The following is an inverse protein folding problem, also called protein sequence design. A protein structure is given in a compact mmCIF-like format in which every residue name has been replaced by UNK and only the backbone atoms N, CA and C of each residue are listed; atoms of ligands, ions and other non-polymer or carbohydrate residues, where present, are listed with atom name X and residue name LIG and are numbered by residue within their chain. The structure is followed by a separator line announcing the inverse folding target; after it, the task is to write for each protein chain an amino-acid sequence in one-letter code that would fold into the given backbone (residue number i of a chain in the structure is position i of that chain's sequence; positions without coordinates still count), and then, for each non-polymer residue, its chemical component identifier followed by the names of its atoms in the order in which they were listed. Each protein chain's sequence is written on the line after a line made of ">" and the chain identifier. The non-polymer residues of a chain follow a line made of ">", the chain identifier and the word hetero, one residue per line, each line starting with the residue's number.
data_IF_090734839427
#
_entry.id   IF_090734839427
#
_cell.length_a   1.000
_cell.length_b   1.000
_cell.length_c   1.000
_cell.angle_alpha   90.00
_cell.angle_beta   90.00
_cell.angle_gamma   90.00
#
_symmetry.space_group_name_H-M   'P 1'
#
loop_
_entity.id
_entity.type
_entity.pdbx_description
1 polymer ?
#
# COMPACT_ATOMS: atom_id res chain seq x y z
N UNK A 1 18.05 -68.98 51.80
CA UNK A 1 16.73 -68.35 52.07
C UNK A 1 17.35 -67.02 51.36
N UNK A 2 17.46 -66.68 50.07
CA UNK A 2 17.68 -65.43 49.74
C UNK A 2 17.73 -65.13 48.13
N UNK A 3 16.95 -65.53 47.11
CA UNK A 3 17.11 -65.18 45.90
C UNK A 3 15.63 -64.94 45.37
N UNK A 4 15.20 -63.87 46.44
CA UNK A 4 13.84 -63.87 45.30
C UNK A 4 13.25 -62.11 45.62
N UNK A 5 14.45 -61.07 45.32
CA UNK A 5 14.16 -59.74 45.40
C UNK A 5 15.12 -58.87 43.83
N UNK A 6 15.48 -59.37 43.07
CA UNK A 6 15.81 -59.15 42.09
C UNK A 6 14.83 -58.64 40.67
N UNK A 7 13.96 -59.50 40.55
CA UNK A 7 12.50 -59.72 39.41
C UNK A 7 11.43 -58.43 39.76
N UNK A 8 11.51 -57.93 40.97
CA UNK A 8 10.44 -56.81 41.08
C UNK A 8 10.78 -55.56 40.40
N UNK A 9 12.24 -55.25 40.87
CA UNK A 9 12.56 -53.46 40.54
C UNK A 9 12.52 -53.87 38.95
N UNK A 10 13.29 -54.99 38.46
CA UNK A 10 13.56 -54.69 36.70
C UNK A 10 12.02 -54.48 36.10
N UNK A 11 10.84 -54.89 36.32
CA UNK A 11 9.41 -54.91 35.38
C UNK A 11 8.96 -53.72 35.93
N UNK A 12 9.22 -52.95 37.01
CA UNK A 12 8.76 -51.56 37.63
C UNK A 12 9.32 -50.42 36.61
N UNK A 13 10.55 -50.50 36.32
CA UNK A 13 11.67 -49.63 35.36
C UNK A 13 11.30 -50.09 34.09
N UNK A 14 10.60 -50.66 33.73
CA UNK A 14 10.37 -51.26 32.19
C UNK A 14 8.58 -50.82 31.95
N UNK A 15 8.10 -50.91 33.21
CA UNK A 15 6.43 -50.26 33.29
C UNK A 15 6.75 -48.60 33.24
N UNK A 16 7.95 -48.32 33.94
CA UNK A 16 8.06 -46.38 33.89
C UNK A 16 8.35 -45.77 32.42
N UNK A 17 9.22 -46.35 31.61
CA UNK A 17 9.61 -46.19 30.80
C UNK A 17 9.15 -46.48 29.30
N UNK A 18 7.99 -47.50 29.97
CA UNK A 18 6.78 -47.43 28.58
C UNK A 18 5.61 -46.52 28.74
N UNK A 19 5.28 -46.00 29.89
CA UNK A 19 4.50 -45.16 30.48
C UNK A 19 4.76 -43.53 29.99
N UNK A 20 6.69 -43.30 29.98
CA UNK A 20 7.44 -41.95 29.03
C UNK A 20 7.46 -41.93 28.15
N UNK A 21 7.32 -43.10 27.18
CA UNK A 21 7.27 -43.43 25.64
C UNK A 21 6.00 -42.59 24.96
N UNK A 22 4.83 -42.52 25.57
CA UNK A 22 3.20 -42.20 24.75
C UNK A 22 3.24 -40.74 25.19
N UNK A 23 3.94 -39.86 26.14
CA UNK A 23 3.60 -38.42 25.73
C UNK A 23 3.61 -38.02 24.01
N UNK A 24 2.66 -38.37 23.20
CA UNK A 24 2.48 -37.90 21.84
C UNK A 24 2.67 -36.67 22.75
N UNK A 25 3.63 -35.60 22.04
CA UNK A 25 2.98 -34.06 22.30
C UNK A 25 1.74 -33.94 21.25
N UNK A 26 0.71 -33.58 22.08
CA UNK A 26 -0.41 -33.14 21.70
C UNK A 26 0.09 -31.83 21.11
N UNK A 27 0.18 -32.05 19.35
CA UNK A 27 -0.14 -30.71 18.73
C UNK A 27 -1.27 -29.79 19.08
N UNK A 28 -0.27 -28.81 19.77
CA UNK A 28 -1.91 -27.55 20.11
C UNK A 28 -2.42 -27.09 18.33
N UNK A 29 -3.40 -27.50 18.47
CA UNK A 29 -4.11 -27.17 17.62
C UNK A 29 -4.27 -26.30 17.07
N UNK A 30 -3.41 -25.87 15.40
CA UNK A 30 -2.86 -23.96 15.27
C UNK A 30 -4.47 -23.09 15.24
N UNK A 31 -3.75 -22.17 16.32
CA UNK A 31 -5.21 -20.84 16.49
C UNK A 31 -5.75 -20.75 15.28
N UNK A 32 -6.93 -20.62 15.37
CA UNK A 32 -7.99 -20.32 14.26
C UNK A 32 -8.38 -18.89 14.61
N UNK A 33 -8.09 -18.04 13.05
CA UNK A 33 -8.58 -16.65 13.09
C UNK A 33 -9.46 -16.44 12.18
N UNK A 34 -9.82 -15.68 12.30
CA UNK A 34 -10.96 -14.58 11.22
C UNK A 34 -10.22 -13.47 10.57
N UNK A 35 -9.61 -13.47 9.34
CA UNK A 35 -9.09 -12.78 8.54
C UNK A 35 -9.99 -11.93 8.01
N UNK A 36 -9.99 -10.00 7.66
CA UNK A 36 -10.31 -9.50 6.56
C UNK A 36 -10.17 -8.99 5.24
N UNK A 37 -10.77 -9.01 4.47
CA UNK A 37 -10.77 -8.72 3.12
C UNK A 37 -10.03 -7.27 3.24
N UNK A 38 -8.71 -6.92 2.68
CA UNK A 38 -7.52 -5.63 2.70
C UNK A 38 -7.44 -5.14 1.16
N UNK A 39 -8.48 -3.63 1.28
CA UNK A 39 -8.75 -3.50 -0.56
C UNK A 39 -8.16 -2.14 -0.58
N UNK A 40 -6.99 -1.90 0.46
CA UNK A 40 -6.57 -0.08 0.47
C UNK A 40 -5.60 -0.41 -0.83
N UNK A 41 -4.94 0.78 -1.53
CA UNK A 41 -3.80 0.71 -2.72
C UNK A 41 -2.08 0.01 -1.75
N UNK A 42 -1.51 -0.60 -2.48
CA UNK A 42 -0.24 -1.05 -2.39
C UNK A 42 0.32 -0.41 -3.19
N UNK A 43 1.63 0.12 -2.87
CA UNK A 43 2.19 0.82 -3.82
C UNK A 43 3.69 -0.12 -3.99
N UNK A 44 4.49 -0.07 -4.87
CA UNK A 44 5.71 -0.48 -5.01
C UNK A 44 6.34 0.11 -6.22
N UNK A 45 7.71 0.93 -5.41
CA UNK A 45 8.45 2.02 -5.93
C UNK A 45 7.38 2.82 -6.78
N UNK A 46 6.62 3.48 -5.72
CA UNK A 46 5.54 4.61 -6.70
C UNK A 46 4.84 4.04 -7.85
N UNK A 47 4.64 2.96 -8.06
CA UNK A 47 3.66 2.11 -8.92
C UNK A 47 2.65 1.10 -8.55
N UNK A 48 1.39 1.39 -8.52
CA UNK A 48 0.05 0.29 -8.09
C UNK A 48 0.65 -1.42 -8.24
N UNK A 49 0.48 -2.18 -7.19
CA UNK A 49 1.03 -3.48 -6.97
C UNK A 49 -0.40 -3.91 -7.64
N UNK A 50 -0.28 -5.10 -8.03
CA UNK A 50 -1.17 -6.31 -8.19
C UNK A 50 -0.84 -7.55 -7.31
N UNK A 51 -1.87 -8.19 -7.03
CA UNK A 51 -1.76 -9.78 -6.74
C UNK A 51 -2.71 -10.72 -7.30
N UNK A 52 -1.53 -11.72 -6.98
CA UNK A 52 -2.25 -13.27 -7.60
C UNK A 52 -2.38 -14.37 -6.63
N UNK A 53 -3.60 -15.14 -6.54
CA UNK A 53 -3.64 -16.34 -6.00
C UNK A 53 -2.67 -17.56 -6.67
N UNK A 54 -3.07 -18.86 -6.53
CA UNK A 54 -2.28 -19.59 -6.58
C UNK A 54 -2.46 -19.96 -8.17
N UNK A 55 -3.09 -19.83 -8.71
CA UNK A 55 -3.81 -20.33 -9.90
C UNK A 55 -3.52 -18.66 -10.80
N UNK A 56 -3.00 -17.62 -10.23
CA UNK A 56 -2.91 -16.66 -10.89
C UNK A 56 -3.82 -15.30 -11.34
N UNK A 57 -4.82 -15.87 -10.58
CA UNK A 57 -6.03 -14.88 -10.65
C UNK A 57 -5.71 -13.69 -9.31
N UNK A 58 -6.51 -13.19 -10.49
CA UNK A 58 -6.55 -10.93 -8.86
C UNK A 58 -7.43 -11.94 -7.77
N UNK A 59 -6.56 -11.38 -6.71
CA UNK A 59 -7.00 -11.65 -4.69
C UNK A 59 -6.90 -10.52 -3.97
N UNK A 60 -7.67 -10.69 -3.15
CA UNK A 60 -7.52 -9.72 -1.76
C UNK A 60 -6.39 -9.96 -1.26
N UNK A 61 -5.65 -8.89 -0.32
CA UNK A 61 -4.73 -9.05 0.53
C UNK A 61 -6.10 -9.61 1.95
N UNK A 62 -5.50 -10.01 2.88
CA UNK A 62 -6.44 -10.19 3.92
C UNK A 62 -5.45 -9.24 5.43
N UNK A 63 -6.51 -8.62 6.00
CA UNK A 63 -5.41 -8.22 7.60
C UNK A 63 -5.97 -8.76 8.30
N UNK A 64 -5.11 -9.21 9.52
CA UNK A 64 -5.16 -9.82 10.52
C UNK A 64 -4.87 -9.07 11.95
N UNK A 65 -5.38 -8.38 12.57
CA UNK A 65 -4.46 -7.97 14.09
C UNK A 65 -3.29 -6.85 13.78
N UNK A 66 -4.02 -5.98 12.86
CA UNK A 66 -2.82 -4.92 12.33
C UNK A 66 -2.21 -5.21 11.53
N UNK A 67 -2.18 -6.62 10.55
CA UNK A 67 -1.08 -7.06 9.54
C UNK A 67 -1.80 -6.94 8.56
N UNK A 68 -1.48 -7.19 7.88
CA UNK A 68 -1.95 -7.29 6.07
C UNK A 68 -0.69 -8.15 5.31
N UNK A 69 -1.21 -9.32 4.66
CA UNK A 69 -0.91 -10.61 4.57
C UNK A 69 -1.10 -10.60 3.02
N UNK A 70 -0.13 -10.71 2.05
CA UNK A 70 -0.13 -10.98 0.74
C UNK A 70 0.18 -12.10 0.11
N UNK A 71 -0.67 -12.98 -1.14
CA UNK A 71 -0.34 -14.11 -1.43
C UNK A 71 1.31 -14.55 -1.66
N UNK A 72 1.79 -16.04 -1.52
CA UNK A 72 3.43 -16.35 -1.09
C UNK A 72 3.39 -16.09 -2.74
N UNK A 73 2.92 -16.68 -3.96
CA UNK A 73 3.10 -16.70 -4.96
C UNK A 73 3.47 -15.21 -5.83
N UNK A 74 2.89 -14.13 -5.63
CA UNK A 74 3.21 -12.46 -5.31
C UNK A 74 4.49 -12.01 -5.31
N UNK A 75 4.11 -12.87 -3.90
CA UNK A 75 5.84 -12.91 -2.87
C UNK A 75 6.86 -13.53 -3.96
N UNK A 76 7.17 -14.48 -4.51
CA UNK A 76 7.59 -14.84 -4.77
C UNK A 76 8.16 -14.10 -6.12
N UNK A 77 7.46 -14.13 -6.78
CA UNK A 77 7.78 -13.39 -8.14
C UNK A 77 8.16 -12.08 -8.14
N UNK A 78 8.31 -10.50 -6.69
CA UNK A 78 8.89 -10.05 -6.12
C UNK A 78 9.88 -10.12 -6.09
N UNK A 79 10.51 -11.66 -5.60
CA UNK A 79 11.74 -11.77 -4.45
C UNK A 79 12.34 -12.76 -5.69
N UNK A 80 11.96 -12.44 -7.32
CA UNK A 80 12.70 -13.47 -8.13
C UNK A 80 12.81 -14.67 -7.88
N UNK A 81 11.91 -15.44 -7.09
CA UNK A 81 11.90 -16.81 -6.41
C UNK A 81 10.88 -17.61 -7.35
N UNK A 82 11.46 -19.15 -7.39
CA UNK A 82 10.22 -19.88 -7.19
C UNK A 82 9.42 -20.30 -6.42
N UNK A 83 8.13 -20.65 -6.05
CA UNK A 83 7.76 -21.13 -4.41
C UNK A 83 7.39 -22.39 -4.61
N UNK A 84 7.76 -23.24 -4.22
CA UNK A 84 7.04 -25.07 -4.06
C UNK A 84 6.56 -24.78 -2.23
N UNK A 85 5.44 -25.43 -2.46
CA UNK A 85 4.55 -25.44 -1.24
C UNK A 85 3.84 -27.39 -0.85
N UNK A 86 4.67 -27.31 -0.23
CA UNK A 86 4.08 -28.66 0.51
C UNK A 86 3.01 -28.66 1.97
N UNK A 87 1.89 -28.83 2.04
CA UNK A 87 1.01 -28.15 2.99
C UNK A 87 0.58 -29.64 3.80
N UNK A 88 0.62 -30.90 3.34
CA UNK A 88 0.77 -32.43 3.64
C UNK A 88 2.24 -31.78 4.82
N UNK A 89 3.74 -31.74 4.37
CA UNK A 89 4.61 -31.42 5.34
C UNK A 89 4.57 -30.25 5.73
N UNK A 90 3.63 -29.36 5.93
CA UNK A 90 3.82 -27.85 6.86
C UNK A 90 5.09 -27.26 6.33
N UNK A 91 5.16 -27.11 4.81
CA UNK A 91 6.81 -26.44 4.37
C UNK A 91 6.47 -25.43 2.88
N UNK A 92 6.99 -24.54 3.28
CA UNK A 92 6.86 -23.50 1.37
C UNK A 92 8.28 -23.17 1.73
N UNK A 93 8.99 -23.41 -0.12
CA UNK A 93 10.05 -23.16 -0.19
C UNK A 93 10.49 -21.84 -1.41
N UNK A 94 11.21 -21.20 -0.96
CA UNK A 94 11.51 -20.10 -1.83
C UNK A 94 12.80 -20.40 -2.57
N UNK A 95 13.06 -20.22 -3.56
CA UNK A 95 14.16 -20.75 -4.58
C UNK A 95 14.57 -19.73 -5.16
N UNK A 96 15.47 -18.97 -5.14
CA UNK A 96 16.03 -17.50 -5.69
C UNK A 96 16.42 -18.05 -7.34
N UNK A 97 16.84 -17.58 -8.20
CA UNK A 97 17.22 -17.77 -9.61
C UNK A 97 16.03 -17.11 -10.86
N UNK A 98 14.72 -16.79 -10.51
CA UNK A 98 14.02 -16.07 -11.82
C UNK A 98 14.16 -14.66 -11.67
N UNK A 99 13.86 -13.61 -12.49
CA UNK A 99 13.80 -12.13 -12.70
C UNK A 99 12.67 -11.69 -11.59
N UNK A 100 12.99 -10.91 -10.55
CA UNK A 100 12.25 -9.98 -10.21
C UNK A 100 10.80 -9.24 -11.04
N UNK A 101 9.68 -9.71 -10.61
CA UNK A 101 8.94 -8.87 -11.32
C UNK A 101 7.74 -8.57 -10.41
N UNK A 102 7.21 -6.84 -10.57
CA UNK A 102 6.08 -6.09 -9.68
C UNK A 102 5.42 -6.29 -11.14
N UNK A 103 4.01 -7.04 -11.07
CA UNK A 103 2.95 -6.66 -11.68
C UNK A 103 2.58 -4.79 -11.42
N UNK A 104 2.21 -4.29 -12.29
CA UNK A 104 2.03 -3.16 -11.98
C UNK A 104 0.10 -3.36 -12.54
N UNK A 105 -0.36 -1.83 -12.76
CA UNK A 105 -1.35 -1.53 -12.89
C UNK A 105 -1.65 -2.07 -14.29
N UNK A 106 -0.95 -2.19 -15.73
CA UNK A 106 -1.19 -2.64 -16.71
C UNK A 106 -1.05 -3.83 -17.14
N UNK A 107 -0.46 -4.85 -15.95
CA UNK A 107 -0.18 -6.17 -15.75
C UNK A 107 -1.98 -6.95 -16.53
N UNK A 108 -2.38 -7.78 -17.19
CA UNK A 108 -3.20 -8.30 -17.35
C UNK A 108 -2.86 -9.83 -16.52
N UNK A 109 -3.99 -9.45 -15.11
CA UNK A 109 -4.29 -10.26 -14.07
C UNK A 109 -5.43 -10.52 -14.39
N UNK A 110 -5.86 -12.00 -15.19
CA UNK A 110 -7.45 -12.15 -15.33
C UNK A 110 -8.16 -12.31 -14.60
N UNK A 111 -8.95 -11.59 -14.84
CA UNK A 111 -10.20 -11.25 -13.86
C UNK A 111 -11.60 -11.40 -14.57
N UNK A 112 -12.53 -12.63 -14.88
CA UNK A 112 -13.62 -12.68 -15.35
C UNK A 112 -14.75 -12.67 -13.97
N UNK A 113 -16.19 -12.34 -14.52
CA UNK A 113 -17.00 -12.54 -13.55
C UNK A 113 -17.09 -13.48 -12.75
N UNK A 114 -17.07 -14.38 -13.23
CA UNK A 114 -16.84 -15.40 -11.80
C UNK A 114 -16.04 -15.42 -10.64
N UNK A 115 -14.66 -14.77 -10.98
CA UNK A 115 -13.67 -14.76 -10.18
C UNK A 115 -13.97 -13.11 -9.00
N UNK A 116 -14.92 -12.66 -9.69
CA UNK A 116 -15.57 -11.38 -9.25
C UNK A 116 -16.66 -12.26 -7.89
N UNK A 117 -17.56 -12.86 -8.00
CA UNK A 117 -18.16 -13.57 -7.39
C UNK A 117 -17.79 -13.86 -6.21
N UNK A 118 -16.53 -14.58 -6.35
CA UNK A 118 -15.52 -14.93 -5.22
C UNK A 118 -14.98 -14.12 -4.11
N UNK A 119 -14.67 -12.81 -5.38
CA UNK A 119 -13.84 -11.84 -4.38
C UNK A 119 -15.13 -10.90 -3.75
N UNK A 120 -15.63 -10.97 -3.78
CA UNK A 120 -16.91 -9.96 -2.99
C UNK A 120 -17.36 -10.69 -1.72
N UNK A 121 -17.58 -12.56 -1.96
CA UNK A 121 -17.80 -13.13 -0.67
C UNK A 121 -16.79 -12.70 0.28
N UNK A 122 -15.44 -12.73 -0.51
CA UNK A 122 -14.78 -12.32 0.67
C UNK A 122 -14.45 -10.99 1.26
N UNK A 123 -15.14 -9.74 0.51
CA UNK A 123 -15.19 -8.70 0.83
C UNK A 123 -15.87 -8.42 1.46
N UNK A 124 -17.55 -9.25 2.03
CA UNK A 124 -18.18 -9.12 2.93
C UNK A 124 -17.92 -10.26 4.66
N UNK A 125 -17.38 -11.02 4.01
CA UNK A 125 -17.40 -12.00 5.44
C UNK A 125 -15.95 -12.16 5.64
N UNK A 126 -14.87 -11.77 4.64
CA UNK A 126 -13.45 -12.06 5.25
C UNK A 126 -13.41 -13.58 5.45
N UNK A 127 -12.43 -14.57 5.90
CA UNK A 127 -12.38 -15.50 5.96
C UNK A 127 -11.63 -16.21 6.99
N UNK A 128 -12.21 -17.81 7.22
CA UNK A 128 -11.78 -18.31 8.83
C UNK A 128 -10.56 -19.11 8.29
N UNK A 129 -9.80 -18.96 8.72
CA UNK A 129 -8.90 -19.73 8.51
C UNK A 129 -7.69 -20.11 10.05
N UNK A 130 -6.51 -21.50 9.60
CA UNK A 130 -5.43 -21.83 10.37
C UNK A 130 -4.42 -20.90 10.41
N UNK A 131 -3.92 -20.40 11.68
CA UNK A 131 -2.75 -19.83 11.61
C UNK A 131 -1.66 -21.02 11.88
N UNK A 132 -1.16 -21.37 11.07
CA UNK A 132 -0.03 -21.78 10.47
C UNK A 132 1.69 -21.75 11.52
N UNK A 133 1.08 -22.00 13.10
CA UNK A 133 2.78 -21.80 13.70
C UNK A 133 3.53 -22.67 13.66
N UNK A 134 3.41 -23.88 13.25
CA UNK A 134 4.34 -25.12 13.14
C UNK A 134 4.45 -25.21 11.52
N UNK A 135 4.41 -23.96 10.51
CA UNK A 135 4.16 -23.82 9.20
C UNK A 135 5.72 -23.44 9.06
N UNK A 136 6.75 -24.52 7.99
CA UNK A 136 8.26 -23.65 7.79
C UNK A 136 8.38 -22.90 6.56
N UNK A 137 8.31 -21.92 6.43
CA UNK A 137 9.12 -21.16 4.91
C UNK A 137 10.41 -20.79 5.04
N UNK A 138 10.76 -21.20 3.88
CA UNK A 138 12.64 -21.13 3.27
C UNK A 138 12.66 -20.44 2.16
N UNK A 139 13.65 -19.56 2.55
CA UNK A 139 14.62 -19.17 1.06
C UNK A 139 15.77 -19.26 1.15
N UNK A 140 16.10 -20.29 0.01
CA UNK A 140 17.45 -20.85 -0.32
C UNK A 140 17.60 -21.63 0.90
N UNK A 141 16.47 -22.21 1.12
CA UNK A 141 16.77 -23.42 2.74
C UNK A 141 17.07 -22.88 3.89
N UNK A 142 17.24 -21.65 4.20
CA UNK A 142 17.74 -20.78 5.79
C UNK A 142 15.71 -20.57 5.90
N UNK A 143 15.76 -20.25 7.00
CA UNK A 143 14.29 -20.42 7.33
C UNK A 143 13.74 -18.99 7.61
N UNK A 144 12.59 -18.79 7.28
CA UNK A 144 12.17 -17.56 6.93
C UNK A 144 11.02 -17.20 8.37
N UNK A 145 11.14 -16.86 9.10
CA UNK A 145 10.25 -16.42 10.40
C UNK A 145 9.65 -14.65 10.29
N UNK A 146 8.55 -14.58 10.81
CA UNK A 146 7.72 -13.30 10.48
C UNK A 146 7.30 -12.68 12.17
N UNK A 147 7.78 -11.50 11.68
CA UNK A 147 7.19 -10.43 13.55
C UNK A 147 6.61 -9.73 13.07
N UNK A 148 6.13 -8.81 14.11
CA UNK A 148 5.61 -7.45 13.67
C UNK A 148 5.53 -6.98 15.04
N UNK A 149 6.30 -5.67 15.51
CA UNK A 149 6.09 -4.70 16.81
C UNK A 149 6.84 -6.05 18.11
N UNK A 150 7.84 -7.19 17.43
CA UNK A 150 8.21 -8.11 18.59
C UNK A 150 7.27 -9.43 18.64
N UNK A 151 6.11 -9.29 17.90
CA UNK A 151 5.33 -10.17 17.63
C UNK A 151 5.58 -11.34 16.86
N UNK A 152 5.49 -12.86 17.18
CA UNK A 152 5.22 -13.79 16.04
C UNK A 152 4.24 -13.63 15.18
N UNK A 153 4.11 -13.65 13.74
CA UNK A 153 3.43 -13.52 12.77
C UNK A 153 3.59 -15.02 12.14
N UNK A 154 2.28 -15.41 12.07
CA UNK A 154 2.19 -16.60 11.51
C UNK A 154 1.23 -17.02 9.86
N UNK A 155 1.72 -17.67 9.14
CA UNK A 155 1.07 -17.52 7.27
C UNK A 155 -0.45 -18.40 7.85
N UNK A 156 -0.87 -18.14 6.66
CA UNK A 156 -2.22 -19.29 6.67
C UNK A 156 -2.59 -19.15 5.37
N UNK A 157 -3.51 -20.30 4.84
CA UNK A 157 -4.09 -20.40 3.52
C UNK A 157 -5.40 -20.00 4.06
N UNK A 158 -5.84 -19.23 2.06
CA UNK A 158 -6.97 -19.08 1.93
C UNK A 158 -7.40 -19.59 0.70
N UNK A 159 -8.41 -20.80 0.67
CA UNK A 159 -8.01 -21.57 -0.50
C UNK A 159 -7.03 -22.41 -0.53
N UNK A 160 -6.39 -22.46 -1.66
CA UNK A 160 -5.02 -23.08 -1.70
C UNK A 160 -4.04 -21.88 -2.11
N UNK A 161 -4.09 -20.74 -1.60
CA UNK A 161 -3.28 -19.93 -1.76
C UNK A 161 -2.91 -19.69 -0.37
N UNK A 162 -1.59 -19.61 0.18
CA UNK A 162 -0.64 -19.72 0.70
C UNK A 162 -0.25 -18.10 0.91
N UNK A 163 -0.68 -17.19 2.34
CA UNK A 163 -0.69 -15.53 2.49
C UNK A 163 0.52 -15.94 3.69
N UNK A 164 1.22 -14.72 3.22
CA UNK A 164 2.41 -14.24 3.53
C UNK A 164 2.55 -12.83 4.43
N UNK A 165 2.92 -12.38 5.42
CA UNK A 165 2.97 -11.27 6.12
C UNK A 165 3.42 -10.22 4.86
N UNK A 166 2.40 -8.90 4.18
CA UNK A 166 3.39 -7.98 3.25
C UNK A 166 4.80 -7.30 3.79
N UNK A 167 4.90 -6.98 5.11
CA UNK A 167 5.82 -6.01 5.46
C UNK A 167 7.42 -7.49 5.49
N UNK A 168 7.32 -8.49 5.91
CA UNK A 168 8.82 -9.37 5.61
C UNK A 168 8.82 -9.47 4.52
N UNK A 169 7.94 -9.67 3.29
CA UNK A 169 8.23 -9.66 2.04
C UNK A 169 8.74 -8.42 1.54
N UNK A 170 8.39 -6.76 1.83
CA UNK A 170 8.94 -5.68 1.89
C UNK A 170 10.23 -5.89 2.28
N UNK A 171 10.69 -6.47 3.87
CA UNK A 171 11.87 -6.27 4.29
C UNK A 171 13.11 -6.98 3.62
N UNK A 172 12.66 -8.20 3.36
CA UNK A 172 13.61 -9.21 2.20
C UNK A 172 13.82 -8.84 1.06
N UNK A 173 12.67 -7.76 0.32
CA UNK A 173 13.18 -7.36 -1.40
C UNK A 173 14.69 -5.89 -0.07
N UNK A 174 15.02 -5.51 0.52
CA UNK A 174 15.48 -4.31 1.11
C UNK A 174 14.93 -2.90 0.70
N UNK A 175 13.46 -3.14 1.29
CA UNK A 175 12.52 -2.15 1.22
C UNK A 175 12.22 -1.41 2.62
N UNK A 176 11.70 -0.71 2.59
CA UNK A 176 11.39 -0.15 3.79
C UNK A 176 9.26 -0.06 3.83
N UNK A 177 8.31 -0.68 4.12
CA UNK A 177 7.11 -0.65 4.58
C UNK A 177 6.31 0.18 5.26
N UNK A 178 6.28 1.68 4.13
CA UNK A 178 5.31 2.64 5.55
C UNK A 178 3.58 2.17 5.04
N UNK A 179 2.87 2.54 6.06
CA UNK A 179 1.75 2.87 5.93
C UNK A 179 1.24 4.05 6.65
N UNK A 180 0.21 4.66 5.65
CA UNK A 180 0.03 6.19 5.53
C UNK A 180 -1.14 6.05 5.43
N UNK A 181 -1.96 6.58 6.92
CA UNK A 181 -3.36 6.30 7.15
C UNK A 181 -4.18 7.50 6.41
N UNK A 182 -5.09 7.50 6.20
CA UNK A 182 -6.09 8.24 6.06
C UNK A 182 -5.96 9.76 6.72
N UNK A 183 -6.21 11.09 6.35
CA UNK A 183 -6.15 12.22 7.36
C UNK A 183 -7.10 12.44 7.60
N UNK A 184 -8.00 12.42 8.99
CA UNK A 184 -8.88 12.92 9.24
C UNK A 184 -9.40 14.33 9.18
N UNK A 185 -10.42 14.48 9.05
CA UNK A 185 -10.94 16.15 8.85
C UNK A 185 -9.97 16.97 7.69
N UNK A 186 -9.13 16.53 7.11
CA UNK A 186 -8.84 17.40 5.80
C UNK A 186 -9.52 16.64 4.59
N UNK A 187 -9.30 17.42 4.10
CA UNK A 187 -9.74 17.20 2.72
C UNK A 187 -8.01 16.36 1.73
N UNK A 188 -8.70 14.97 1.72
CA UNK A 188 -7.19 14.61 1.22
C UNK A 188 -7.89 13.59 -0.26
N UNK A 189 -6.66 13.49 -1.29
CA UNK A 189 -7.26 12.93 -2.63
C UNK A 189 -7.02 10.88 -2.50
N UNK A 190 -6.52 10.53 -1.77
CA UNK A 190 -6.13 9.25 -0.94
C UNK A 190 -6.49 8.87 -0.05
N UNK A 191 -7.47 7.45 0.39
CA UNK A 191 -7.59 7.04 0.85
C UNK A 191 -6.23 6.34 2.07
N UNK A 192 -6.14 5.49 2.93
CA UNK A 192 -5.10 4.97 3.68
C UNK A 192 -4.41 4.05 2.18
N UNK A 193 -2.70 4.16 2.78
CA UNK A 193 -2.33 2.96 1.80
C UNK A 193 -0.98 2.50 1.95
N UNK A 194 0.01 1.53 1.72
CA UNK A 194 0.53 1.15 2.11
C UNK A 194 1.96 0.83 0.74
N UNK A 195 2.87 1.67 0.81
CA UNK A 195 4.16 1.99 0.41
C UNK A 195 5.17 0.77 0.78
N UNK A 196 6.12 0.30 -0.38
CA UNK A 196 6.99 -0.66 -0.16
C UNK A 196 8.15 0.25 -1.14
N UNK A 197 9.07 0.74 -0.66
CA UNK A 197 9.87 1.58 -1.75
C UNK A 197 11.45 1.57 -1.48
N UNK A 198 12.49 1.81 -2.08
CA UNK A 198 13.75 1.29 -1.78
C UNK A 198 14.02 2.51 -0.31
N UNK A 199 15.32 1.92 0.50
CA UNK A 199 15.41 3.54 1.58
C UNK A 199 15.50 4.80 1.26
N UNK A 200 15.12 5.96 1.63
CA UNK A 200 15.88 7.21 0.92
C UNK A 200 17.24 7.66 1.88
N UNK A 201 17.84 8.96 1.38
CA UNK A 201 19.13 8.85 2.12
C UNK A 201 18.56 10.56 2.82
N UNK A 202 19.62 10.54 3.93
CA UNK A 202 18.59 12.11 4.60
C UNK A 202 18.55 13.32 3.55
N UNK A 203 19.30 12.82 2.73
CA UNK A 203 19.81 14.18 1.48
C UNK A 203 18.17 14.15 0.16
N UNK A 204 17.90 13.05 0.11
CA UNK A 204 16.60 12.74 -0.68
C UNK A 204 15.54 12.49 0.13
N UNK A 205 15.38 12.76 1.25
CA UNK A 205 14.47 13.20 2.23
C UNK A 205 14.09 14.40 2.07
N UNK A 206 15.46 15.17 2.26
CA UNK A 206 15.56 16.98 2.03
C UNK A 206 15.20 17.26 0.83
N UNK A 207 15.76 16.38 -0.51
CA UNK A 207 15.13 17.20 -1.35
C UNK A 207 13.68 16.90 -1.88
N UNK A 208 12.86 15.92 -1.60
CA UNK A 208 11.84 15.62 -1.75
C UNK A 208 10.75 16.49 -0.53
N UNK A 209 11.35 16.83 0.32
CA UNK A 209 10.43 18.29 1.74
C UNK A 209 11.01 19.57 0.64
N UNK A 210 11.55 19.88 0.04
CA UNK A 210 12.02 20.73 -0.48
C UNK A 210 11.37 21.46 -1.96
N UNK A 211 11.08 19.93 -2.67
CA UNK A 211 10.34 19.87 -3.70
C UNK A 211 8.84 20.17 -3.48
N UNK A 212 8.39 19.84 -2.38
CA UNK A 212 6.77 19.85 -1.45
C UNK A 212 6.60 21.27 -1.12
N UNK A 213 7.96 22.02 -0.63
CA UNK A 213 7.72 23.22 0.16
C UNK A 213 7.12 24.25 -1.05
N UNK A 214 8.14 23.93 -2.13
CA UNK A 214 8.48 24.45 -3.54
C UNK A 214 6.84 24.36 -4.04
N UNK A 215 6.72 23.48 -4.20
CA UNK A 215 5.00 22.94 -4.51
C UNK A 215 3.67 23.94 -3.89
N UNK A 216 3.81 23.64 -2.66
CA UNK A 216 3.22 24.07 -1.62
C UNK A 216 2.98 26.27 -1.99
N UNK A 217 4.15 26.45 -1.66
CA UNK A 217 4.69 28.02 -1.65
C UNK A 217 3.91 28.54 -3.49
N UNK A 218 4.17 27.63 -4.58
CA UNK A 218 3.29 27.75 -5.48
C UNK A 218 1.57 27.66 -5.80
N UNK A 219 1.44 26.75 -4.72
CA UNK A 219 -0.10 26.52 -4.34
C UNK A 219 -1.02 27.87 -3.99
N UNK A 220 0.09 28.41 -2.65
CA UNK A 220 -0.86 29.13 -2.17
C UNK A 220 -0.75 30.62 -2.88
N UNK A 221 0.16 31.00 -3.64
CA UNK A 221 -0.85 31.76 -4.82
C UNK A 221 -1.14 31.88 -5.73
N UNK A 222 -1.41 30.54 -5.87
CA UNK A 222 -2.80 30.32 -6.99
C UNK A 222 -4.15 30.32 -5.97
N UNK A 223 -3.73 29.61 -4.90
CA UNK A 223 -5.27 30.40 -3.77
C UNK A 223 -5.22 31.32 -3.75
N UNK A 224 -4.51 32.53 -3.22
CA UNK A 224 -4.99 34.07 -3.29
C UNK A 224 -5.38 34.32 -3.95
N UNK A 225 -4.84 33.86 -5.56
CA UNK A 225 -5.74 34.58 -6.58
C UNK A 225 -6.89 34.04 -6.65
N UNK A 226 -7.21 33.01 -6.73
CA UNK A 226 -8.48 31.85 -6.81
C UNK A 226 -9.36 32.52 -5.42
N UNK A 227 -9.04 32.53 -4.69
CA UNK A 227 -9.83 33.50 -3.74
C UNK A 227 -10.31 34.50 -3.58
N UNK A 228 -9.62 35.76 -4.33
CA UNK A 228 -10.14 36.55 -4.70
C UNK A 228 -10.84 36.96 -5.61
N UNK A 229 -10.57 36.03 -6.85
CA UNK A 229 -11.86 36.02 -8.14
C UNK A 229 -13.22 35.11 -7.23
N UNK A 230 -13.10 34.01 -6.71
CA UNK A 230 -14.56 33.66 -6.09
C UNK A 230 -15.17 34.43 -5.29
N UNK A 231 -14.82 35.83 -4.30
CA UNK A 231 -15.48 36.44 -3.86
C UNK A 231 -15.15 37.82 -4.46
N UNK A 232 -15.33 38.10 -5.39
CA UNK A 232 -15.17 39.31 -6.65
C UNK A 232 -16.88 38.93 -6.47
N UNK A 233 -18.11 39.79 -6.25
CA UNK A 233 -19.10 40.23 -6.30
C UNK A 233 -19.49 40.37 -7.67
N UNK A 234 -18.72 41.07 -8.75
CA UNK A 234 -19.16 41.16 -10.24
C UNK A 234 -17.41 41.30 -10.55
N UNK A 235 -17.52 39.68 -11.46
CA UNK A 235 -16.58 39.33 -12.54
C UNK A 235 -16.05 40.58 -13.23
N UNK A 236 -15.46 41.58 -13.56
CA UNK A 236 -14.92 42.58 -14.76
C UNK A 236 -14.06 41.37 -15.68
N UNK A 237 -14.48 41.48 -16.80
CA UNK A 237 -14.42 39.90 -17.88
C UNK A 237 -12.38 40.09 -18.01
N UNK A 238 -11.56 41.20 -18.11
CA UNK A 238 -10.57 41.48 -18.13
C UNK A 238 -9.28 40.96 -17.01
N UNK A 239 -10.02 41.39 -16.29
CA UNK A 239 -9.00 40.91 -14.47
C UNK A 239 -9.51 39.51 -14.20
N UNK A 240 -10.73 39.71 -14.30
CA UNK A 240 -11.03 37.96 -13.70
C UNK A 240 -10.22 36.93 -14.82
N UNK A 241 -10.14 37.27 -16.21
CA UNK A 241 -9.95 36.06 -17.14
C UNK A 241 -7.77 36.59 -16.55
N UNK A 242 -7.61 37.61 -16.33
CA UNK A 242 -6.06 37.44 -15.91
C UNK A 242 -5.62 36.87 -14.79
N UNK A 243 -7.06 37.00 -13.78
CA UNK A 243 -6.66 36.26 -12.27
C UNK A 243 -6.63 34.21 -12.90
N UNK A 244 -7.55 34.34 -13.89
CA UNK A 244 -7.19 32.94 -14.08
C UNK A 244 -6.03 32.48 -14.73
N UNK A 245 -5.27 33.12 -15.46
CA UNK A 245 -4.31 33.10 -16.74
C UNK A 245 -3.32 33.19 -14.90
N UNK A 246 -3.06 34.00 -14.15
CA UNK A 246 -2.32 33.79 -13.27
C UNK A 246 -2.02 32.43 -12.36
N UNK A 247 -3.89 32.32 -12.06
CA UNK A 247 -3.98 30.49 -11.36
C UNK A 247 -3.11 29.80 -12.08
N UNK A 248 -3.32 29.57 -13.16
CA UNK A 248 -2.88 28.18 -14.37
C UNK A 248 -1.80 28.42 -14.04
N UNK A 249 -0.95 29.89 -14.37
CA UNK A 249 0.26 30.52 -14.40
C UNK A 249 1.11 29.08 -13.29
N UNK A 250 0.96 29.53 -12.20
CA UNK A 250 1.10 28.72 -10.93
C UNK A 250 0.89 27.34 -10.60
N UNK A 251 0.10 26.80 -11.16
CA UNK A 251 -0.21 25.63 -10.91
C UNK A 251 0.67 24.77 -12.08
N UNK A 252 1.39 25.18 -13.60
CA UNK A 252 1.95 25.04 -14.67
C UNK A 252 3.62 24.66 -13.86
N UNK A 253 3.87 25.79 -12.58
CA UNK A 253 4.72 26.04 -12.13
C UNK A 253 5.28 24.63 -11.50
N UNK A 254 4.38 24.47 -10.62
CA UNK A 254 4.16 23.06 -10.07
C UNK A 254 4.81 21.89 -10.60
N UNK A 255 3.86 21.53 -12.01
CA UNK A 255 4.49 20.91 -12.47
C UNK A 255 6.04 20.64 -13.47
N UNK A 256 6.37 22.03 -13.14
CA UNK A 256 8.12 22.29 -14.06
C UNK A 256 9.00 21.98 -13.24
N UNK A 257 8.77 21.79 -11.61
CA UNK A 257 9.50 21.82 -10.16
C UNK A 257 9.93 20.19 -11.04
N UNK A 258 11.35 20.45 -11.06
CA UNK A 258 12.38 19.26 -11.36
C UNK A 258 11.98 18.36 -9.94
N UNK A 259 11.83 17.00 -11.17
CA UNK A 259 11.29 16.29 -10.17
C UNK A 259 12.56 15.39 -8.80
N UNK A 260 12.09 15.23 -7.61
CA UNK A 260 13.10 14.47 -6.91
C UNK A 260 13.90 13.34 -7.60
N UNK A 261 15.11 13.00 -6.55
CA UNK A 261 15.79 11.67 -7.24
C UNK A 261 15.88 10.43 -6.86
N UNK A 262 14.41 10.71 -5.83
CA UNK A 262 13.81 9.38 -5.08
C UNK A 262 12.31 9.32 -5.42
N UNK A 263 11.92 8.27 -6.31
CA UNK A 263 10.85 7.66 -6.82
C UNK A 263 9.45 7.87 -5.62
N UNK A 264 9.82 8.26 -4.38
CA UNK A 264 8.85 8.11 -2.86
C UNK A 264 7.48 8.78 -3.53
N UNK A 265 7.69 10.35 -3.87
CA UNK A 265 6.90 10.98 -4.36
C UNK A 265 5.25 10.54 -5.87
N UNK A 266 6.19 9.40 -6.18
CA UNK A 266 5.41 9.72 -7.67
C UNK A 266 4.07 8.75 -7.74
N UNK A 267 3.86 8.44 -6.62
CA UNK A 267 2.69 7.57 -6.06
C UNK A 267 1.49 8.78 -6.21
N UNK A 268 2.23 9.85 -5.85
CA UNK A 268 1.33 11.09 -5.50
C UNK A 268 0.79 11.77 -6.88
N UNK A 269 1.20 10.97 -7.83
CA UNK A 269 0.64 11.83 -9.15
C UNK A 269 1.15 13.54 -9.29
N UNK A 270 2.40 13.52 -9.20
CA UNK A 270 2.89 15.12 -8.69
C UNK A 270 3.18 15.74 -10.21
N UNK A 271 3.55 15.17 -11.43
CA UNK A 271 3.60 15.78 -13.01
C UNK A 271 1.67 16.00 -12.96
N UNK A 272 1.32 15.15 -12.31
CA UNK A 272 -0.45 15.47 -12.89
C UNK A 272 -1.17 16.39 -11.89
N UNK A 273 -0.36 16.65 -10.74
CA UNK A 273 -0.32 17.77 -9.80
C UNK A 273 -0.84 19.54 -11.14
N UNK A 274 0.19 19.40 -11.80
CA UNK A 274 0.29 20.46 -12.78
C UNK A 274 -0.91 20.61 -13.64
N UNK A 275 -1.67 19.35 -14.33
CA UNK A 275 -2.60 19.81 -15.28
C UNK A 275 -3.15 18.46 -15.61
N UNK A 276 -4.61 17.92 -15.86
CA UNK A 276 -5.39 17.64 -16.67
C UNK A 276 -5.26 18.69 -17.53
N UNK A 277 -5.01 18.37 -18.93
CA UNK A 277 -5.58 19.29 -19.98
C UNK A 277 -6.21 20.07 -20.27
N UNK A 278 -7.56 18.78 -19.96
CA UNK A 278 -9.12 19.53 -19.43
C UNK A 278 -9.45 20.50 -18.46
N UNK A 279 -8.91 20.74 -17.33
CA UNK A 279 -8.78 22.27 -16.46
C UNK A 279 -8.47 23.07 -17.14
N UNK A 280 -7.31 23.04 -18.08
CA UNK A 280 -7.02 23.93 -18.63
C UNK A 280 -7.28 24.69 -19.62
N UNK A 281 -7.97 23.84 -20.72
CA UNK A 281 -8.55 24.02 -21.54
C UNK A 281 -9.98 24.45 -21.37
N UNK A 282 -10.87 24.00 -19.91
CA UNK A 282 -11.75 24.80 -19.78
C UNK A 282 -11.32 26.45 -19.04
N UNK A 283 -10.03 26.21 -18.51
CA UNK A 283 -9.86 28.17 -18.08
C UNK A 283 -9.45 28.55 -19.17
N UNK A 284 -8.59 28.42 -20.17
CA UNK A 284 -8.78 29.11 -21.31
C UNK A 284 -10.00 29.17 -22.61
N UNK A 285 -11.39 28.12 -22.08
CA UNK A 285 -12.23 29.12 -22.66
C UNK A 285 -12.70 30.46 -21.43
N UNK A 286 -12.74 29.84 -20.28
CA UNK A 286 -13.39 30.92 -19.62
C UNK A 286 -12.50 32.06 -19.22
N UNK A 287 -11.30 32.15 -19.73
CA UNK A 287 -10.32 33.31 -19.78
C UNK A 287 -11.11 33.95 -21.01
N UNK A 288 -11.18 33.23 -22.47
CA UNK A 288 -11.60 33.86 -23.70
C UNK A 288 -12.54 34.73 -23.58
N UNK A 289 -13.57 34.15 -22.91
CA UNK A 289 -15.25 34.49 -22.93
C UNK A 289 -15.29 35.67 -21.68
N UNK A 290 -14.49 35.39 -20.95
CA UNK A 290 -14.30 36.87 -20.17
C UNK A 290 -14.02 38.06 -20.69
N UNK A 291 -13.13 37.98 -21.32
CA UNK A 291 -12.23 38.83 -22.27
C UNK A 291 -13.15 39.51 -23.45
N UNK A 292 -14.13 38.46 -23.98
CA UNK A 292 -14.91 38.99 -24.78
C UNK A 292 -16.34 39.26 -24.48
N UNK A 293 -16.37 39.33 -22.95
CA UNK A 293 -17.93 39.89 -21.96
C UNK A 293 -19.05 38.99 -23.09
N UNK A 294 -18.48 37.70 -22.96
CA UNK A 294 -19.49 36.56 -23.69
C UNK A 294 -20.68 35.31 -22.84
N UNK A 295 -19.88 35.83 -21.28
CA UNK A 295 -20.01 34.68 -19.88
C UNK A 295 -21.74 35.18 -19.50
N UNK A 296 -22.33 34.10 -19.50
CA UNK A 296 -23.95 33.77 -19.43
C UNK A 296 -23.84 34.22 -17.66
N UNK A 297 -24.67 34.71 -16.61
CA UNK A 297 -24.61 34.63 -15.14
C UNK A 297 -24.25 33.46 -14.63
N UNK A 298 -24.60 32.14 -15.38
CA UNK A 298 -24.39 30.29 -14.81
C UNK A 298 -22.97 30.32 -15.27
N UNK A 299 -22.27 30.63 -16.48
CA UNK A 299 -20.91 30.85 -16.48
C UNK A 299 -20.07 31.06 -15.78
N UNK A 300 -20.38 32.42 -15.49
CA UNK A 300 -19.60 33.17 -14.29
C UNK A 300 -19.41 32.07 -12.88
N UNK A 301 -20.87 32.05 -12.53
CA UNK A 301 -20.65 30.89 -11.22
C UNK A 301 -19.80 29.48 -11.82
N UNK A 302 -19.80 28.78 -12.32
CA UNK A 302 -19.21 27.52 -12.54
C UNK A 302 -17.90 28.12 -12.89
N UNK A 303 -17.30 29.55 -13.30
CA UNK A 303 -15.23 29.94 -12.98
C UNK A 303 -15.59 29.79 -11.87
N UNK A 304 -15.90 30.10 -11.07
CA UNK A 304 -15.56 30.02 -9.61
C UNK A 304 -15.53 28.72 -8.75
N UNK A 305 -16.87 27.51 -9.21
CA UNK A 305 -17.06 26.96 -8.89
C UNK A 305 -15.52 25.68 -9.31
N UNK A 306 -15.29 25.94 -10.71
CA UNK A 306 -14.04 25.09 -11.31
C UNK A 306 -12.89 25.33 -10.82
N UNK A 307 -12.66 26.90 -9.94
CA UNK A 307 -11.37 27.08 -9.46
C UNK A 307 -11.31 26.45 -8.22
N UNK A 308 -12.52 26.51 -7.49
CA UNK A 308 -12.61 26.42 -6.08
C UNK A 308 -12.12 24.61 -6.40
N UNK A 309 -13.05 24.02 -6.87
CA UNK A 309 -12.84 22.77 -7.06
C UNK A 309 -11.41 22.03 -7.27
N UNK A 310 -10.58 22.67 -8.32
CA UNK A 310 -9.69 22.15 -8.93
C UNK A 310 -8.54 22.92 -7.62
N UNK A 311 -8.15 23.72 -6.73
CA UNK A 311 -7.51 24.14 -5.70
C UNK A 311 -8.15 23.17 -4.45
N UNK A 312 -8.99 23.23 -4.39
CA UNK A 312 -9.28 21.96 -3.40
C UNK A 312 -8.59 20.49 -3.71
N UNK A 313 -9.15 19.92 -4.78
CA UNK A 313 -8.03 18.56 -5.37
C UNK A 313 -6.51 18.98 -5.02
N UNK A 314 -6.19 19.93 -5.73
CA UNK A 314 -4.54 20.42 -5.53
C UNK A 314 -3.96 20.33 -3.76
N UNK A 315 -4.82 20.99 -2.96
CA UNK A 315 -4.50 20.94 -1.61
C UNK A 315 -4.23 19.83 -1.04
N UNK A 316 -5.26 18.81 -1.58
CA UNK A 316 -5.51 17.39 -0.98
C UNK A 316 -4.49 16.33 -1.30
N UNK A 317 -3.90 16.31 -2.73
CA UNK A 317 -2.77 16.28 -3.30
C UNK A 317 -1.84 16.39 -2.40
N UNK A 318 -1.40 17.75 -2.14
CA UNK A 318 0.04 18.21 -1.81
C UNK A 318 -0.10 17.53 0.06
N UNK A 319 -1.44 17.60 0.70
CA UNK A 319 -1.75 17.24 2.11
C UNK A 319 -0.88 15.64 2.10
N UNK A 320 -1.89 14.73 1.13
CA UNK A 320 -1.50 13.61 1.14
C UNK A 320 0.34 13.01 0.78
N UNK A 321 0.67 13.82 0.44
CA UNK A 321 2.07 13.60 0.21
C UNK A 321 2.78 14.07 1.06
N UNK A 322 2.83 15.51 1.47
CA UNK A 322 3.51 15.60 3.05
C UNK A 322 3.15 14.93 4.34
N UNK A 323 2.08 13.79 4.14
CA UNK A 323 1.48 12.79 5.17
C UNK A 323 2.10 11.87 4.57
N UNK A 324 2.29 11.52 3.88
CA UNK A 324 3.28 10.05 3.06
C UNK A 324 4.60 10.28 3.43
N UNK A 325 5.34 11.62 2.80
CA UNK A 325 6.87 11.33 3.43
C UNK A 325 6.97 11.54 4.81
N UNK A 326 6.12 12.33 5.98
CA UNK A 326 6.48 12.63 7.27
C UNK A 326 6.32 10.75 7.46
N UNK A 327 5.62 10.08 7.08
CA UNK A 327 5.29 8.26 7.59
C UNK A 327 6.48 7.52 7.20
N UNK A 328 7.24 7.72 6.15
CA UNK A 328 8.27 7.48 4.91
C UNK A 328 9.33 7.69 5.59
N UNK A 329 10.21 8.58 6.26
CA UNK A 329 10.71 9.42 7.04
C UNK A 329 10.73 8.27 8.27
N UNK A 330 9.63 8.46 8.90
CA UNK A 330 9.35 7.81 10.24
C UNK A 330 9.50 6.56 10.35
N UNK A 331 9.50 5.79 9.17
CA UNK A 331 9.35 3.82 8.61
C UNK A 331 10.96 4.20 8.85
N UNK A 332 11.76 4.99 8.04
CA UNK A 332 13.06 4.58 7.60
C UNK A 332 14.05 4.70 8.55
N UNK A 333 13.69 5.81 10.00
CA UNK A 333 14.56 5.94 11.07
C UNK A 333 14.05 4.88 12.04
N UNK A 334 12.48 3.95 11.96
CA UNK A 334 12.17 2.79 12.75
C UNK A 334 13.50 1.35 12.26
N UNK A 335 13.43 1.39 11.09
CA UNK A 335 14.12 0.42 10.33
C UNK A 335 15.51 0.73 10.50
N UNK A 336 16.58 1.28 10.80
CA UNK A 336 18.33 1.58 11.02
C UNK A 336 18.09 1.43 12.55
#
# INVERSE_FOLDING_TARGET
>A
MKKLRIGALSALVLLCAALLGSMAAASAAAPAAHVTAYMQNIYVDGQEAKFANAEGKTTYLFSYNGTVYMPANTAAKWLGCTLSVDRAAGKAAFTTGQEASIPGPNSTVPSNEADFAVLDHYFESGADVQLLSQFTVTVDGAPWTFSSGGTARYPFFVDDTLYLPLRSVGERMGKVVTWVPELAGVPHYQDELISIDAPATQAQLQEMQAYLDQAYALYWKAAEVGQALVDASDLPGAEAADMLDQIKGYLRQIGQLPSPSHHYLDKYAFPELAVSTTVFSGFDYYSAALRANTLTFQEAVNVKDSVSITLMGRYAKLNDAQKGLSCFAAAIDAAG
#
